data_IF_242080097475
#
_entry.id   IF_242080097475
#
_cell.length_a   1.000
_cell.length_b   1.000
_cell.length_c   1.000
_cell.angle_alpha   90.00
_cell.angle_beta   90.00
_cell.angle_gamma   90.00
#
_symmetry.space_group_name_H-M   'P 1'
#
loop_
_entity.id
_entity.type
_entity.pdbx_description
1 polymer ?
#
# COMPACT_ATOMS: atom_id res chain seq x y z
N UNK A 1 -66.13 -8.21 24.98
CA UNK A 1 -64.96 -9.46 25.03
C UNK A 1 -64.63 -10.42 23.79
N UNK A 2 -63.73 -10.31 22.76
CA UNK A 2 -63.02 -10.57 22.33
C UNK A 2 -61.84 -9.98 21.45
N UNK A 3 -60.69 -10.51 21.73
CA UNK A 3 -59.48 -9.30 21.25
C UNK A 3 -59.03 -10.69 20.37
N UNK A 4 -58.18 -10.81 19.37
CA UNK A 4 -56.97 -11.23 18.47
C UNK A 4 -57.08 -10.34 16.99
N UNK A 5 -55.94 -10.12 16.51
CA UNK A 5 -54.37 -9.94 16.50
C UNK A 5 -54.13 -9.60 15.49
N UNK A 6 -53.47 -8.40 15.04
CA UNK A 6 -52.87 -8.43 14.00
C UNK A 6 -51.41 -9.30 14.21
N UNK A 7 -51.70 -10.13 13.09
CA UNK A 7 -49.92 -10.86 12.84
C UNK A 7 -49.32 -9.75 11.67
N UNK A 8 -48.52 -9.47 12.52
CA UNK A 8 -47.71 -8.52 12.20
C UNK A 8 -46.41 -9.17 11.55
N UNK A 9 -46.25 -9.83 10.02
CA UNK A 9 -45.51 -10.41 10.10
C UNK A 9 -43.81 -9.68 9.46
N UNK A 10 -43.13 -9.52 10.52
CA UNK A 10 -41.96 -9.10 10.13
C UNK A 10 -41.28 -10.24 8.73
N UNK A 11 -41.11 -9.89 7.84
CA UNK A 11 -40.07 -10.49 6.92
C UNK A 11 -38.64 -10.28 7.35
N UNK A 12 -37.71 -10.21 8.51
CA UNK A 12 -36.50 -10.04 8.23
C UNK A 12 -35.41 -10.44 7.57
N UNK A 13 -35.12 -9.65 6.47
CA UNK A 13 -34.22 -9.94 5.19
C UNK A 13 -32.83 -9.86 6.11
N UNK A 14 -32.28 -11.09 7.06
CA UNK A 14 -31.10 -11.06 7.30
C UNK A 14 -30.40 -10.83 6.01
N UNK A 15 -29.68 -9.93 5.79
CA UNK A 15 -28.63 -9.70 4.82
C UNK A 15 -27.68 -10.31 5.80
N UNK A 16 -27.17 -11.35 5.15
CA UNK A 16 -25.94 -11.75 5.51
C UNK A 16 -24.78 -10.93 5.31
N UNK A 17 -24.04 -11.39 6.16
CA UNK A 17 -22.53 -10.48 6.24
C UNK A 17 -21.93 -10.92 5.44
N UNK A 18 -21.95 -10.55 4.43
CA UNK A 18 -21.32 -10.47 2.98
C UNK A 18 -19.64 -10.62 3.38
N UNK A 19 -19.26 -11.61 3.57
CA UNK A 19 -17.79 -12.18 4.01
C UNK A 19 -17.27 -11.05 3.00
N UNK A 20 -16.81 -9.91 3.55
CA UNK A 20 -15.64 -9.15 3.06
C UNK A 20 -14.47 -10.40 2.81
N UNK A 21 -14.17 -11.31 1.91
CA UNK A 21 -13.18 -12.04 1.11
C UNK A 21 -11.73 -10.90 1.79
N UNK A 22 -11.07 -11.47 2.90
CA UNK A 22 -10.31 -10.49 2.85
C UNK A 22 -9.16 -10.12 1.99
N UNK A 23 -9.52 -9.01 1.70
CA UNK A 23 -8.52 -8.46 0.58
C UNK A 23 -7.22 -9.05 0.77
N UNK A 24 -5.74 -8.57 -0.17
CA UNK A 24 -4.96 -9.51 0.03
C UNK A 24 -3.84 -8.68 1.12
N UNK A 25 -2.99 -9.35 1.73
CA UNK A 25 -1.84 -9.22 2.72
C UNK A 25 -0.64 -9.03 2.19
N UNK A 26 -0.22 -7.88 1.94
CA UNK A 26 1.21 -7.82 1.37
C UNK A 26 1.70 -7.58 2.67
N UNK A 27 3.42 -8.05 3.39
CA UNK A 27 4.26 -7.72 3.92
C UNK A 27 5.70 -7.33 3.32
N UNK A 28 6.57 -6.89 4.19
CA UNK A 28 8.03 -6.83 3.44
C UNK A 28 8.52 -5.35 4.03
N UNK A 29 9.38 -5.32 3.60
CA UNK A 29 10.69 -4.45 3.62
C UNK A 29 11.96 -4.95 3.44
N UNK A 30 12.63 -3.81 3.17
CA UNK A 30 14.32 -3.98 2.52
C UNK A 30 15.00 -2.60 2.22
N UNK A 31 15.76 -3.18 1.29
CA UNK A 31 16.97 -2.11 0.56
C UNK A 31 16.92 -2.41 -0.68
N UNK A 32 16.52 -1.40 -1.80
CA UNK A 32 16.94 -1.48 -3.09
C UNK A 32 18.29 -0.55 -3.63
N UNK A 33 18.70 -0.45 -4.30
CA UNK A 33 19.88 0.61 -5.05
C UNK A 33 19.32 2.14 -5.00
N UNK A 34 18.05 2.54 -5.19
CA UNK A 34 17.40 3.85 -4.54
C UNK A 34 17.30 4.15 -3.18
N UNK A 35 16.07 3.18 -2.64
CA UNK A 35 15.58 3.01 -1.24
C UNK A 35 16.85 2.46 -0.23
N UNK A 36 17.37 3.03 0.52
CA UNK A 36 18.24 2.14 1.93
C UNK A 36 17.31 1.76 3.03
N UNK A 37 15.82 1.85 2.47
CA UNK A 37 14.76 1.66 3.45
C UNK A 37 13.39 1.91 2.41
N UNK A 38 12.81 0.85 2.34
CA UNK A 38 10.89 0.73 2.41
C UNK A 38 10.68 -0.39 3.42
N UNK A 39 9.18 -0.32 3.88
CA UNK A 39 8.25 -1.09 4.30
C UNK A 39 6.76 -1.15 3.70
N UNK A 40 6.93 -2.36 4.07
CA UNK A 40 5.33 -2.48 3.31
C UNK A 40 4.31 -3.33 4.42
N UNK A 41 2.81 -2.80 4.61
CA UNK A 41 2.06 -3.72 5.09
C UNK A 41 0.82 -2.76 4.83
N UNK A 42 -0.01 -3.96 4.05
CA UNK A 42 -0.95 -4.28 4.01
C UNK A 42 -1.68 -4.82 4.22
N UNK A 43 -2.75 -4.78 4.54
CA UNK A 43 -3.72 -5.95 5.31
C UNK A 43 -5.18 -5.75 4.97
N UNK A 44 -5.93 -7.15 4.40
CA UNK A 44 -7.28 -6.63 3.20
C UNK A 44 -7.41 -5.58 2.45
N UNK A 45 -6.20 -5.30 1.83
CA UNK A 45 -6.13 -4.43 0.47
C UNK A 45 -5.86 -3.12 0.88
N UNK A 46 -5.34 -2.63 2.14
CA UNK A 46 -5.17 -1.38 2.50
C UNK A 46 -3.98 -1.14 3.57
N UNK A 47 -3.72 -0.56 3.81
CA UNK A 47 -2.78 -0.28 4.52
C UNK A 47 -1.42 0.65 4.66
N UNK A 48 0.15 0.38 4.94
CA UNK A 48 0.74 1.79 4.75
C UNK A 48 1.91 1.00 3.92
N UNK A 49 2.59 2.27 3.40
CA UNK A 49 4.11 2.18 2.84
C UNK A 49 5.11 3.17 2.94
N UNK A 50 6.00 2.96 3.45
CA UNK A 50 7.50 4.31 3.38
C UNK A 50 8.63 3.72 2.67
N UNK A 51 9.34 5.06 2.53
CA UNK A 51 9.97 4.54 1.78
C UNK A 51 11.59 5.78 2.32
N UNK A 52 12.86 5.38 2.15
CA UNK A 52 13.54 6.51 2.53
C UNK A 52 14.72 6.36 1.39
N UNK A 53 15.01 7.47 0.68
CA UNK A 53 15.70 7.76 -0.66
C UNK A 53 16.59 9.16 -0.30
N UNK A 54 18.09 8.80 0.51
CA UNK A 54 18.96 9.20 1.06
C UNK A 54 19.14 10.35 0.12
N UNK A 55 19.46 11.56 0.68
CA UNK A 55 19.60 12.70 -0.43
C UNK A 55 18.81 13.32 -1.41
N UNK A 56 17.62 12.43 -1.43
CA UNK A 56 16.41 12.73 -2.33
C UNK A 56 15.41 12.64 -1.92
N UNK A 57 14.47 12.14 -1.02
CA UNK A 57 13.43 12.56 -0.11
C UNK A 57 12.64 10.80 0.31
N UNK A 58 12.01 11.30 1.35
CA UNK A 58 11.20 10.22 1.91
C UNK A 58 9.84 10.25 1.68
N UNK A 59 9.20 8.95 1.35
CA UNK A 59 7.51 9.00 1.02
C UNK A 59 7.11 8.36 2.24
N UNK A 60 6.10 8.81 2.85
CA UNK A 60 5.05 8.00 3.82
C UNK A 60 3.93 8.11 2.92
N UNK A 61 3.09 6.45 3.09
CA UNK A 61 2.14 6.40 2.04
C UNK A 61 1.05 5.51 2.75
N UNK A 62 -0.05 6.32 2.74
CA UNK A 62 -1.54 5.43 2.80
C UNK A 62 -1.48 4.65 1.83
N UNK A 63 -2.01 3.28 1.74
CA UNK A 63 -2.34 1.98 0.37
C UNK A 63 -4.08 2.01 0.80
N UNK A 64 -4.82 2.50 -0.30
CA UNK A 64 -6.02 2.67 -0.71
C UNK A 64 -6.89 1.84 -1.17
N UNK A 65 -5.92 0.75 -1.47
CA UNK A 65 -6.49 0.01 -2.71
C UNK A 65 -5.22 -0.83 -3.20
N UNK A 66 -5.65 -2.22 -3.88
CA UNK A 66 -4.44 -3.43 -4.24
C UNK A 66 -5.59 -3.66 -5.38
N UNK A 67 -4.94 -3.27 -6.58
CA UNK A 67 -5.16 -3.42 -7.96
C UNK A 67 -4.95 -4.84 -8.72
N UNK A 68 -3.93 -5.54 -8.30
CA UNK A 68 -3.65 -6.61 -9.11
C UNK A 68 -2.59 -7.64 -8.03
N UNK A 69 -3.25 -8.96 -8.46
CA UNK A 69 -2.61 -10.21 -7.21
C UNK A 69 -2.40 -11.08 -8.13
N UNK A 70 -1.15 -11.83 -8.72
CA UNK A 70 -1.30 -13.08 -9.21
C UNK A 70 0.58 -13.66 -9.32
N UNK A 71 0.62 -14.52 -9.25
CA UNK A 71 2.16 -15.05 -9.73
C UNK A 71 3.31 -14.73 -8.60
N UNK A 72 2.68 -14.36 -7.42
CA UNK A 72 3.64 -13.90 -6.72
C UNK A 72 4.17 -11.90 -7.11
N UNK A 73 2.82 -11.51 -7.56
CA UNK A 73 3.39 -10.06 -7.97
C UNK A 73 2.29 -9.26 -7.37
N UNK A 74 2.33 -8.51 -6.67
CA UNK A 74 1.23 -7.33 -6.58
C UNK A 74 1.23 -6.47 -6.79
N UNK A 75 0.46 -5.01 -7.52
CA UNK A 75 0.08 -3.91 -7.49
C UNK A 75 -1.28 -3.00 -6.60
N UNK A 76 -0.20 -2.16 -5.98
CA UNK A 76 -1.27 -1.00 -5.84
C UNK A 76 -1.23 0.72 -5.41
N UNK A 77 -1.93 1.16 -5.02
CA UNK A 77 -2.33 2.72 -5.16
C UNK A 77 -2.69 3.50 -3.85
N UNK A 78 -2.20 4.40 -3.64
CA UNK A 78 -3.06 5.36 -2.12
C UNK A 78 -1.82 6.58 -2.41
N UNK A 79 -2.09 7.52 -1.61
CA UNK A 79 -2.07 8.83 -1.31
C UNK A 79 -0.32 8.91 -0.68
N UNK A 80 0.34 9.89 -0.62
CA UNK A 80 2.07 9.86 0.14
C UNK A 80 1.74 11.39 0.51
N UNK A 81 2.83 11.69 1.33
CA UNK A 81 3.89 12.55 1.91
C UNK A 81 4.89 12.37 1.30
N UNK A 82 5.15 13.39 0.68
CA UNK A 82 7.01 13.46 0.25
C UNK A 82 7.66 14.66 0.97
N UNK A 83 8.54 14.10 2.02
CA UNK A 83 9.60 15.60 2.38
C UNK A 83 10.62 15.31 1.45
N UNK A 84 11.10 16.33 0.69
CA UNK A 84 12.87 16.34 0.30
C UNK A 84 13.71 16.69 1.62
N UNK A 85 14.90 15.70 0.77
CA UNK A 85 16.12 15.88 1.70
C UNK A 85 16.66 17.20 1.52
N UNK A 86 17.50 18.01 2.26
CA UNK A 86 18.54 19.20 2.88
C UNK A 86 19.20 19.56 1.61
N UNK A 87 19.79 17.62 0.72
CA UNK A 87 20.51 18.23 -0.47
C UNK A 87 20.13 17.48 -1.56
N UNK A 88 18.51 17.79 -1.50
CA UNK A 88 17.95 17.30 -2.69
C UNK A 88 18.47 17.57 -4.67
N UNK A 89 18.78 16.68 -5.64
CA UNK A 89 18.92 16.82 -6.37
C UNK A 89 18.36 18.03 -7.38
N UNK A 90 17.11 18.26 -6.83
CA UNK A 90 16.08 19.15 -7.04
C UNK A 90 16.76 20.84 -6.85
N UNK A 91 17.37 20.99 -6.54
CA UNK A 91 17.38 22.31 -6.05
C UNK A 91 16.60 23.06 -5.08
N UNK A 92 15.99 22.00 -4.41
CA UNK A 92 14.41 22.85 -3.75
C UNK A 92 14.84 22.98 -1.94
N UNK A 93 14.43 24.00 -1.42
CA UNK A 93 14.17 23.66 -0.36
C UNK A 93 13.97 22.21 0.30
N UNK A 94 14.65 22.09 1.43
CA UNK A 94 14.50 20.66 2.55
C UNK A 94 13.26 20.97 3.12
N UNK A 95 12.18 19.82 3.51
CA UNK A 95 10.89 19.78 4.07
C UNK A 95 9.90 19.44 3.19
N UNK A 96 8.34 19.36 3.57
CA UNK A 96 7.42 18.95 2.64
C UNK A 96 7.72 19.51 1.54
N UNK A 97 7.32 18.33 0.27
CA UNK A 97 7.26 18.93 -1.07
C UNK A 97 5.78 18.54 -1.33
N UNK A 98 5.11 17.81 -0.73
CA UNK A 98 3.98 17.48 -1.40
C UNK A 98 3.15 16.31 -0.04
N UNK A 99 1.72 17.12 -0.16
CA UNK A 99 0.64 15.93 1.07
C UNK A 99 -0.17 15.54 0.10
N UNK A 100 -0.61 14.15 0.10
CA UNK A 100 -1.75 13.56 -0.66
C UNK A 100 -1.21 13.36 -2.37
N UNK A 101 -0.12 13.42 -2.57
CA UNK A 101 0.60 13.10 -3.96
C UNK A 101 -0.13 11.97 -3.73
N UNK A 102 -0.61 11.62 -5.03
CA UNK A 102 -0.90 10.21 -5.74
C UNK A 102 0.52 9.00 -5.98
N UNK A 103 -0.06 7.87 -6.15
CA UNK A 103 1.30 6.73 -6.03
C UNK A 103 0.89 5.69 -6.53
N UNK A 104 1.16 4.86 -7.53
CA UNK A 104 1.72 3.59 -7.51
C UNK A 104 2.71 3.15 -7.27
N UNK A 105 2.17 1.65 -6.99
CA UNK A 105 3.64 0.86 -6.64
C UNK A 105 3.27 -0.73 -6.91
N UNK A 106 4.21 -1.39 -7.46
CA UNK A 106 4.28 -3.12 -7.72
C UNK A 106 5.32 -3.45 -6.89
N UNK A 107 5.36 -4.75 -6.35
CA UNK A 107 6.42 -5.90 -5.83
C UNK A 107 6.10 -7.03 -5.92
N UNK A 108 7.41 -7.63 -6.40
CA UNK A 108 7.07 -8.87 -6.03
C UNK A 108 7.80 -9.79 -5.26
N UNK A 109 7.20 -10.72 -4.94
CA UNK A 109 7.34 -11.79 -3.14
C UNK A 109 8.27 -12.09 -3.80
N UNK A 110 9.87 -12.37 -2.69
CA UNK A 110 11.04 -12.85 -2.53
C UNK A 110 11.87 -11.91 -1.60
N UNK A 111 13.14 -12.90 -1.89
CA UNK A 111 14.14 -11.59 -0.58
C UNK A 111 15.33 -11.51 -1.56
N UNK A 112 16.50 -11.10 -1.30
CA UNK A 112 17.44 -10.72 -1.94
C UNK A 112 17.71 -11.44 -2.86
N UNK A 113 17.78 -10.16 -4.32
CA UNK A 113 18.45 -10.94 -5.52
C UNK A 113 17.04 -11.45 -6.26
N UNK A 114 15.38 -11.40 -5.43
CA UNK A 114 14.35 -12.23 -6.07
C UNK A 114 13.08 -11.26 -6.25
N UNK A 115 13.45 -10.63 -4.79
CA UNK A 115 12.10 -9.95 -4.89
C UNK A 115 12.34 -8.24 -5.39
N UNK A 116 11.15 -7.65 -6.01
CA UNK A 116 10.95 -6.52 -6.64
C UNK A 116 9.98 -5.64 -5.79
N UNK A 117 10.64 -3.73 -5.78
CA UNK A 117 10.00 -2.69 -5.64
C UNK A 117 10.07 -2.26 -6.56
N UNK A 118 8.69 -1.47 -7.02
CA UNK A 118 8.76 -0.57 -7.90
C UNK A 118 7.49 0.76 -7.21
N UNK A 119 8.23 1.98 -6.97
CA UNK A 119 7.23 3.33 -6.50
C UNK A 119 7.40 4.23 -7.79
N UNK A 120 6.32 4.15 -8.38
CA UNK A 120 6.06 5.44 -9.13
C UNK A 120 5.10 6.71 -8.06
N UNK A 121 6.19 8.01 -8.10
CA UNK A 121 5.09 9.42 -7.65
C UNK A 121 5.46 10.58 -7.74
N UNK A 122 4.96 11.75 -7.89
CA UNK A 122 5.20 13.18 -8.44
C UNK A 122 5.97 12.80 -9.78
N UNK A 123 5.36 11.69 -10.81
CA UNK A 123 5.95 11.57 -12.12
C UNK A 123 7.34 10.95 -12.23
N UNK A 124 7.66 10.66 -11.53
CA UNK A 124 9.03 9.93 -11.31
C UNK A 124 9.41 8.12 -10.92
N UNK A 125 9.91 7.42 -11.17
CA UNK A 125 9.65 5.67 -11.21
C UNK A 125 11.16 5.28 -10.55
N UNK A 126 10.61 4.46 -9.40
CA UNK A 126 11.58 3.88 -8.51
C UNK A 126 11.91 2.64 -8.70
N UNK A 127 12.58 1.69 -9.27
CA UNK A 127 12.37 0.73 -9.70
C UNK A 127 13.51 0.17 -9.01
N UNK A 128 13.31 -1.43 -8.68
CA UNK A 128 14.79 -1.87 -6.97
C UNK A 128 14.38 -3.27 -7.16
N UNK A 129 15.22 -3.98 -7.28
CA UNK A 129 15.69 -5.37 -6.87
C UNK A 129 15.76 -5.13 -5.47
N UNK A 130 15.34 -6.32 -4.53
CA UNK A 130 15.19 -5.95 -3.27
C UNK A 130 17.13 -6.70 -2.90
N UNK A 131 17.77 -6.06 -2.12
CA UNK A 131 18.97 -6.36 -1.74
C UNK A 131 19.26 -6.85 -0.16
N UNK A 132 18.63 -6.09 0.76
CA UNK A 132 18.45 -6.09 1.98
C UNK A 132 16.84 -6.51 2.76
N UNK A 133 16.09 -7.88 2.71
CA UNK A 133 15.07 -8.05 3.33
C UNK A 133 14.24 -8.79 2.40
N UNK A 134 12.55 -8.85 2.73
CA UNK A 134 11.96 -9.39 2.18
C UNK A 134 10.56 -8.89 1.93
N UNK A 135 9.59 -9.81 0.46
CA UNK A 135 8.37 -8.95 0.24
C UNK A 135 7.38 -10.47 0.01
N UNK A 136 6.60 -10.64 0.86
CA UNK A 136 5.17 -11.75 1.11
C UNK A 136 3.81 -10.95 0.66
N UNK A 137 3.47 -11.98 -0.28
CA UNK A 137 2.02 -11.77 0.02
C UNK A 137 1.10 -12.79 -0.48
N UNK A 138 0.43 -12.98 0.50
CA UNK A 138 -0.86 -13.36 0.43
C UNK A 138 -1.85 -12.85 0.25
N UNK A 139 -3.27 -13.50 0.14
CA UNK A 139 -4.40 -13.93 0.05
C UNK A 139 -5.21 -14.33 1.19
#
# INVERSE_FOLDING_TARGET
MLSLGVVLSLFAVAAAPVSASGGPNITGGGMTDTMTRFALAIHDGTGHFECLMPGLMTVEATVIKVTAIGGGTASFTGVATVTLAHNNPFGMPAGPMAVGADFTASVAAGGPGVGHEDLKILGMDFPGTVVHGRISIGT
#
